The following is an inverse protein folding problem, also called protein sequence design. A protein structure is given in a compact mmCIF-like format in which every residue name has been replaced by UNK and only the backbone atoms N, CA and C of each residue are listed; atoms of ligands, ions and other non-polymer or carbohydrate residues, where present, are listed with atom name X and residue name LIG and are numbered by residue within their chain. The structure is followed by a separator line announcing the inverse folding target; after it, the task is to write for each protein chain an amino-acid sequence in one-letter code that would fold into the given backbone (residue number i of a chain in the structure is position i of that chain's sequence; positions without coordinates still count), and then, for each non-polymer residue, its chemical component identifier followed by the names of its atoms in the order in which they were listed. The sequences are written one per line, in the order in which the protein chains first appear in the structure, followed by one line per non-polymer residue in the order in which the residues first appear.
data_IF_126369915328
#
_entry.id   IF_126369915328
#
_cell.length_a   1.000
_cell.length_b   1.000
_cell.length_c   1.000
_cell.angle_alpha   90.00
_cell.angle_beta   90.00
_cell.angle_gamma   90.00
#
_symmetry.space_group_name_H-M   'P 1'
#
loop_
_entity.id
_entity.type
_entity.pdbx_description
1 polymer ?
#
# COMPACT_ATOMS: atom_id res chain seq x y z
N UNK A 1 15.07 12.21 14.34
CA UNK A 1 13.88 11.84 15.51
C UNK A 1 13.07 10.83 15.29
N UNK A 2 13.44 9.62 15.49
CA UNK A 2 12.20 8.59 15.73
C UNK A 2 11.20 8.89 16.55
N UNK A 3 10.74 9.97 16.35
CA UNK A 3 9.57 9.61 17.76
C UNK A 3 8.56 8.41 17.79
N UNK A 4 9.08 7.35 19.05
CA UNK A 4 8.79 6.06 19.54
C UNK A 4 6.98 6.63 19.89
N UNK A 5 6.13 6.37 19.06
CA UNK A 5 4.54 6.66 19.32
C UNK A 5 4.82 5.05 20.70
N UNK A 6 3.66 4.93 21.41
CA UNK A 6 3.41 3.93 21.91
C UNK A 6 2.69 2.69 21.43
N UNK A 7 3.89 1.31 22.41
CA UNK A 7 2.58 0.51 21.83
C UNK A 7 1.58 0.87 21.41
N UNK A 8 0.41 1.27 22.18
CA UNK A 8 -0.89 0.52 22.44
C UNK A 8 -0.86 1.39 21.18
N UNK A 9 -1.00 3.17 20.80
CA UNK A 9 -1.36 3.29 19.63
C UNK A 9 -0.53 2.89 18.14
N UNK A 10 0.50 2.41 18.22
CA UNK A 10 1.08 1.23 17.07
C UNK A 10 -0.10 0.13 16.95
N UNK A 11 -0.34 -0.47 17.90
CA UNK A 11 -1.25 -1.69 17.77
C UNK A 11 -2.81 -1.84 17.58
N UNK A 12 -2.93 -0.18 17.84
CA UNK A 12 -4.47 0.52 17.68
C UNK A 12 -4.40 0.70 16.20
N UNK A 13 -3.75 1.36 15.45
CA UNK A 13 -3.53 1.76 14.44
C UNK A 13 -3.50 0.40 13.22
N UNK A 14 -3.20 -0.36 13.65
CA UNK A 14 -2.61 -1.59 13.06
C UNK A 14 -4.19 -2.76 12.58
N UNK A 15 -4.72 -2.66 13.72
CA UNK A 15 -6.06 -3.06 14.34
C UNK A 15 -7.06 -2.29 13.50
N UNK A 16 -7.35 -1.47 13.09
CA UNK A 16 -8.18 -0.39 12.53
C UNK A 16 -7.88 -0.78 11.43
N UNK A 17 -6.65 -0.28 10.97
CA UNK A 17 -6.73 -0.43 9.10
C UNK A 17 -6.83 -2.00 8.70
N UNK A 18 -6.36 -2.78 9.50
CA UNK A 18 -6.87 -4.25 9.12
C UNK A 18 -8.38 -4.69 9.24
N UNK A 19 -8.82 -3.90 10.09
CA UNK A 19 -10.30 -3.97 10.25
C UNK A 19 -11.02 -3.25 9.05
N UNK A 20 -10.76 -2.33 8.46
CA UNK A 20 -11.20 -1.43 7.29
C UNK A 20 -10.77 -1.92 6.14
N UNK A 21 -9.82 -2.25 5.96
CA UNK A 21 -9.21 -2.94 4.62
C UNK A 21 -9.75 -4.39 4.26
N UNK A 22 -10.36 -4.91 5.77
CA UNK A 22 -11.15 -6.49 5.41
C UNK A 22 -12.79 -6.13 5.16
N UNK A 23 -13.68 -4.88 6.18
CA UNK A 23 -14.86 -4.44 5.73
C UNK A 23 -15.23 -3.75 4.71
N UNK A 24 -14.40 -2.74 3.69
CA UNK A 24 -14.18 -2.51 2.93
C UNK A 24 -13.55 -2.60 1.35
N UNK A 25 -12.62 -3.20 1.67
CA UNK A 25 -11.65 -3.43 0.96
C UNK A 25 -10.89 -2.16 0.46
N UNK A 26 -11.40 -0.88 0.13
CA UNK A 26 -10.35 0.40 0.49
C UNK A 26 -10.71 1.24 1.61
N UNK A 27 -9.52 1.50 1.99
CA UNK A 27 -9.31 2.17 3.29
C UNK A 27 -9.52 3.95 3.38
N UNK A 28 -10.58 4.53 3.63
CA UNK A 28 -10.72 5.96 3.68
C UNK A 28 -9.33 6.42 4.90
N UNK A 29 -8.17 7.29 4.67
CA UNK A 29 -7.14 7.39 5.54
C UNK A 29 -7.65 8.25 6.62
N UNK A 30 -8.12 9.32 6.67
CA UNK A 30 -8.67 10.35 7.40
C UNK A 30 -9.88 9.67 8.09
N UNK A 31 -11.01 8.96 7.83
CA UNK A 31 -11.93 8.80 8.61
C UNK A 31 -10.84 7.38 9.62
N UNK A 32 -10.20 6.67 9.29
CA UNK A 32 -9.55 5.52 10.14
C UNK A 32 -8.46 6.59 10.94
N UNK A 33 -8.14 7.53 10.58
CA UNK A 33 -7.10 8.28 11.53
C UNK A 33 -7.39 9.11 12.41
N UNK A 34 -8.85 9.50 12.17
CA UNK A 34 -9.75 10.40 13.04
C UNK A 34 -10.29 9.21 14.28
N UNK A 35 -10.58 8.11 13.68
CA UNK A 35 -11.18 7.05 14.60
C UNK A 35 -10.69 6.44 15.51
N UNK A 36 -8.97 6.46 15.23
CA UNK A 36 -8.09 5.91 16.13
C UNK A 36 -7.95 7.37 17.00
N UNK A 37 -7.35 8.47 16.87
CA UNK A 37 -7.59 9.51 17.30
C UNK A 37 -8.20 9.52 18.76
N UNK A 38 -9.73 9.38 17.91
CA UNK A 38 -10.53 9.60 18.65
C UNK A 38 -10.45 8.53 20.35
N UNK A 39 -10.15 7.32 19.77
CA UNK A 39 -9.68 6.22 20.38
C UNK A 39 -8.84 6.34 21.88
N UNK A 40 -7.45 7.85 21.14
CA UNK A 40 -6.38 7.44 22.01
C UNK A 40 -5.89 8.54 22.34
N UNK A 41 -6.93 9.60 22.94
CA UNK A 41 -7.01 11.00 22.91
C UNK A 41 -6.33 11.09 24.28
N UNK A 42 -6.62 10.00 24.89
CA UNK A 42 -5.16 10.69 25.78
C UNK A 42 -3.67 10.53 25.59
N UNK A 43 -2.82 10.03 24.56
CA UNK A 43 -1.70 10.17 23.84
C UNK A 43 -1.38 11.65 23.53
N UNK A 44 -2.82 12.35 22.88
CA UNK A 44 -2.59 14.41 22.81
C UNK A 44 -1.86 13.83 21.10
N UNK A 45 -1.78 12.92 20.12
CA UNK A 45 -1.12 12.76 19.21
C UNK A 45 -2.10 13.57 17.74
N UNK A 46 -1.00 14.47 17.10
CA UNK A 46 -2.18 15.35 16.24
C UNK A 46 -3.04 14.00 15.14
N UNK A 47 -4.17 14.69 14.31
CA UNK A 47 -4.34 13.73 13.71
C UNK A 47 -3.38 13.52 12.06
N UNK A 48 -2.55 14.38 11.57
CA UNK A 48 -1.72 14.28 10.89
C UNK A 48 -0.30 13.54 11.21
N UNK A 49 -0.17 13.05 11.82
CA UNK A 49 0.58 12.35 13.32
C UNK A 49 0.25 10.76 13.04
N UNK A 50 -0.71 10.68 12.88
CA UNK A 50 -2.08 9.50 13.26
C UNK A 50 -2.28 8.68 11.64
N UNK A 51 -2.57 9.97 10.97
CA UNK A 51 -2.57 9.72 9.43
C UNK A 51 -1.38 9.13 8.31
N UNK A 52 -0.31 9.44 9.02
CA UNK A 52 1.15 8.91 8.81
C UNK A 52 1.46 7.68 9.33
N UNK A 53 1.04 7.43 10.31
CA UNK A 53 1.08 6.03 11.23
C UNK A 53 -0.30 5.14 10.09
N UNK A 54 -1.14 5.49 10.11
CA UNK A 54 -2.63 4.78 8.94
C UNK A 54 -1.73 4.70 7.73
N UNK A 55 -1.14 5.43 7.24
CA UNK A 55 -0.84 5.55 5.93
C UNK A 55 0.57 4.57 5.64
N UNK A 56 1.46 4.88 6.46
CA UNK A 56 2.34 3.15 6.55
C UNK A 56 2.10 2.00 6.81
N UNK A 57 0.84 1.70 7.86
CA UNK A 57 -0.03 0.71 8.56
C UNK A 57 -0.19 0.28 6.87
N UNK A 58 -0.99 1.02 6.31
CA UNK A 58 -2.03 0.52 5.03
C UNK A 58 -1.18 0.24 3.85
N UNK A 59 -0.13 0.71 3.71
CA UNK A 59 0.94 0.29 2.60
C UNK A 59 1.72 -0.97 3.21
N UNK A 60 1.91 -1.26 4.15
CA UNK A 60 2.47 -2.48 4.64
C UNK A 60 1.28 -3.53 4.42
N UNK A 61 0.18 -3.64 4.67
CA UNK A 61 -0.79 -4.67 4.34
C UNK A 61 -1.23 -4.32 2.89
N UNK A 62 -1.01 -3.70 2.01
CA UNK A 62 -0.98 -3.51 0.39
C UNK A 62 -2.78 -3.06 0.33
N UNK A 63 -3.30 -2.52 1.21
CA UNK A 63 -4.91 -2.00 0.87
C UNK A 63 -4.78 -0.91 0.17
N UNK A 64 -5.86 -0.96 -0.82
CA UNK A 64 -6.09 0.25 -1.18
C UNK A 64 -6.36 1.33 -0.41
N UNK A 65 -6.15 2.17 -0.69
CA UNK A 65 -6.45 3.84 -0.01
C UNK A 65 -7.53 4.90 -1.05
N UNK A 66 -8.10 5.31 -0.19
CA UNK A 66 -8.89 6.89 -0.24
C UNK A 66 -8.39 7.68 0.21
N UNK A 67 -8.03 9.02 -0.20
CA UNK A 67 -7.36 10.39 0.33
C UNK A 67 -8.47 11.24 -0.06
N UNK A 68 -8.90 11.84 1.50
CA UNK A 68 -9.88 12.76 1.54
C UNK A 68 -9.19 14.09 -0.17
N UNK A 69 -10.03 14.56 -1.07
CA UNK A 69 -9.41 15.10 -2.11
C UNK A 69 -9.25 16.48 -1.35
N UNK A 70 -9.85 17.24 -0.34
CA UNK A 70 -9.97 18.38 0.45
C UNK A 70 -8.66 19.00 0.98
N UNK A 71 -7.20 18.59 0.59
CA UNK A 71 -6.29 18.41 1.36
C UNK A 71 -5.43 19.35 -0.05
N UNK A 72 -5.27 20.64 0.02
CA UNK A 72 -4.71 21.42 -1.17
C UNK A 72 -3.95 21.67 0.19
N UNK A 73 -2.36 20.88 0.14
CA UNK A 73 -1.01 20.94 0.15
C UNK A 73 -0.92 22.57 -0.79
N UNK A 74 -0.63 23.45 -0.07
CA UNK A 74 0.52 24.67 -0.62
C UNK A 74 1.84 23.88 -0.49
N UNK A 75 2.76 24.25 -1.99
CA UNK A 75 3.83 23.84 -2.34
C UNK A 75 4.60 24.47 -1.63
N UNK A 76 4.69 24.62 -0.11
CA UNK A 76 6.39 25.46 0.41
C UNK A 76 6.88 24.19 1.07
N UNK A 77 7.72 23.79 0.23
CA UNK A 77 8.79 22.92 0.47
C UNK A 77 8.85 21.46 1.09
N UNK A 78 8.20 20.46 0.17
CA UNK A 78 8.48 19.19 0.47
C UNK A 78 9.66 18.10 -0.06
N UNK A 79 10.84 18.54 1.02
CA UNK A 79 11.74 17.48 0.20
C UNK A 79 11.38 16.43 0.26
N UNK A 80 11.36 15.93 -1.10
CA UNK A 80 10.95 14.61 -1.37
C UNK A 80 12.05 13.73 -1.18
N UNK A 81 11.55 13.19 -0.25
CA UNK A 81 13.06 11.75 0.28
C UNK A 81 12.67 10.46 -0.64
N UNK A 82 13.88 10.91 -1.78
CA UNK A 82 13.24 9.70 -2.95
C UNK A 82 13.89 8.41 -2.08
N UNK A 83 12.70 7.87 -1.29
CA UNK A 83 13.28 6.43 -1.04
C UNK A 83 14.22 5.62 -2.01
N UNK A 84 15.43 5.86 -2.03
CA UNK A 84 16.47 4.51 -3.16
C UNK A 84 15.40 3.39 -3.48
N UNK A 85 15.08 2.99 -4.35
CA UNK A 85 14.36 1.75 -4.05
C UNK A 85 15.42 0.74 -4.86
N UNK A 86 16.55 0.71 -4.80
CA UNK A 86 17.69 -0.84 -4.84
C UNK A 86 17.21 -1.55 -4.01
N UNK A 87 16.39 -2.09 -4.51
CA UNK A 87 16.60 -4.03 -3.78
C UNK A 87 15.35 -4.41 -4.18
N UNK A 88 14.83 -4.78 -5.55
CA UNK A 88 13.94 -6.03 -6.28
C UNK A 88 14.69 -6.90 -7.49
N UNK A 89 15.50 -7.12 -7.24
CA UNK A 89 15.74 -8.31 -8.39
C UNK A 89 15.64 -9.27 -8.28
N UNK A 90 13.81 -9.88 -7.96
CA UNK A 90 13.13 -10.89 -8.08
C UNK A 90 12.98 -10.86 -9.61
N UNK A 91 13.59 -11.65 -9.96
CA UNK A 91 13.50 -12.24 -11.57
C UNK A 91 12.17 -13.33 -10.97
N UNK A 92 11.12 -12.82 -11.51
CA UNK A 92 9.73 -14.07 -11.81
C UNK A 92 9.54 -14.17 -12.70
N UNK A 93 9.80 -15.14 -13.66
CA UNK A 93 8.98 -15.36 -14.77
C UNK A 93 7.72 -15.86 -14.88
N UNK A 94 6.85 -15.26 -15.13
CA UNK A 94 5.77 -15.50 -15.28
C UNK A 94 5.11 -15.44 -16.83
N UNK A 95 5.11 -16.51 -17.60
CA UNK A 95 4.62 -16.79 -18.80
C UNK A 95 3.42 -16.99 -18.75
N UNK A 96 2.39 -16.21 -19.35
CA UNK A 96 1.00 -16.74 -19.11
C UNK A 96 0.34 -15.32 -20.58
N UNK A 97 0.65 -16.06 -21.61
CA UNK A 97 -0.58 -16.30 -22.84
C UNK A 97 -0.99 -17.78 -24.04
N UNK A 98 -1.64 -18.26 -23.68
CA UNK A 98 -2.88 -18.40 -24.63
C UNK A 98 -2.45 -18.14 -25.74
N UNK A 99 -2.85 -18.79 -27.01
CA UNK A 99 -4.02 -19.80 -27.68
C UNK A 99 -3.67 -19.75 -28.66
N UNK A 100 -4.22 -21.32 -29.57
CA UNK A 100 -4.47 -21.27 -30.99
C UNK A 100 -3.28 -20.60 -32.06
N UNK A 101 -3.49 -22.03 -33.10
CA UNK A 101 -3.69 -22.05 -34.35
C UNK A 101 -3.13 -23.51 -34.80
N UNK A 102 -3.81 -24.18 -35.74
CA UNK A 102 -3.64 -25.18 -36.24
C UNK A 102 -3.21 -24.73 -37.71
N UNK A 103 -1.69 -25.33 -37.77
CA UNK A 103 -2.12 -25.53 -39.76
C UNK A 103 -0.29 -26.45 -40.29
N UNK A 104 -0.80 -26.63 -40.64
CA UNK A 104 -0.09 -27.91 -41.57
C UNK A 104 1.23 -27.86 -42.12
N UNK A 105 2.42 -28.42 -41.91
CA UNK A 105 3.65 -28.59 -42.85
C UNK A 105 4.37 -30.01 -42.38
N UNK A 106 4.06 -30.93 -43.60
CA UNK A 106 4.96 -32.40 -43.82
C UNK A 106 6.29 -31.62 -44.04
N UNK A 107 7.57 -32.43 -43.70
CA UNK A 107 8.63 -32.61 -44.25
C UNK A 107 8.68 -33.73 -45.07
N UNK A 108 9.41 -34.00 -46.01
CA UNK A 108 9.67 -35.21 -47.31
C UNK A 108 10.89 -36.14 -46.64
N UNK A 109 10.38 -37.37 -46.92
CA UNK A 109 11.24 -38.41 -47.22
C UNK A 109 12.28 -37.75 -47.80
N UNK A 110 13.57 -38.18 -47.30
CA UNK A 110 15.07 -38.42 -48.61
C UNK A 110 15.65 -39.27 -47.65
N UNK A 111 15.84 -40.87 -48.80
CA UNK A 111 16.31 -41.73 -48.96
C UNK A 111 17.27 -41.42 -49.51
N UNK A 112 18.86 -41.51 -48.73
CA UNK A 112 19.97 -42.11 -49.38
C UNK A 112 20.65 -42.68 -48.47
#
# INVERSE_FOLDING_TARGET
MRYRYSAHLCQDVNLQVRAAARAKGILNVTAVAEAVRLRNLAENVALEDVECLVLQAAQFCGAAMEFDSLTVFEPGNVHRHSVDRDALSGRGDLKVLEETAVSLHRPPDQTQ
#
